data_IF_271549702343
#
_entry.id   IF_271549702343
#
_cell.length_a   1.000
_cell.length_b   1.000
_cell.length_c   1.000
_cell.angle_alpha   90.00
_cell.angle_beta   90.00
_cell.angle_gamma   90.00
#
_symmetry.space_group_name_H-M   'P 1'
#
loop_
_entity.id
_entity.type
_entity.pdbx_description
1 polymer ?
#
# COMPACT_ATOMS: atom_id res chain seq x y z
N UNK A 1 -7.63 -4.79 0.87
CA UNK A 1 -6.95 -4.34 -0.73
C UNK A 1 -6.97 -5.69 -1.18
N UNK A 2 -6.90 -5.65 -2.79
CA UNK A 2 -6.87 -6.70 -3.39
C UNK A 2 -5.25 -7.85 -3.29
N UNK A 3 -5.38 -8.53 -3.00
CA UNK A 3 -4.08 -9.23 -3.09
C UNK A 3 -3.68 -9.70 -4.17
N UNK A 4 -2.22 -10.05 -4.41
CA UNK A 4 -1.93 -10.40 -5.66
C UNK A 4 -2.17 -12.48 -6.07
N UNK A 5 -2.79 -13.12 -4.85
CA UNK A 5 -3.44 -14.41 -5.35
C UNK A 5 -5.21 -14.20 -5.63
N UNK A 6 -5.65 -13.18 -5.03
CA UNK A 6 -6.79 -12.84 -5.55
C UNK A 6 -6.95 -12.65 -7.46
N UNK A 7 -5.54 -11.44 -7.68
CA UNK A 7 -5.47 -10.94 -8.72
C UNK A 7 -5.37 -12.21 -10.12
N UNK A 8 -4.57 -13.22 -9.35
CA UNK A 8 -4.00 -14.19 -9.87
C UNK A 8 -5.74 -15.61 -9.99
N UNK A 9 -6.56 -15.17 -9.69
CA UNK A 9 -7.77 -16.17 -9.72
C UNK A 9 -8.51 -15.22 -10.61
N UNK A 10 -8.42 -13.99 -10.50
CA UNK A 10 -9.15 -13.30 -11.54
C UNK A 10 -8.60 -13.39 -13.24
N UNK A 11 -7.00 -13.20 -12.82
CA UNK A 11 -6.60 -13.65 -14.23
C UNK A 11 -7.09 -14.85 -14.61
N UNK A 12 -6.98 -15.91 -14.14
CA UNK A 12 -7.24 -17.10 -14.72
C UNK A 12 -8.59 -17.33 -14.96
N UNK A 13 -9.43 -16.85 -14.04
CA UNK A 13 -10.90 -16.98 -15.11
C UNK A 13 -11.24 -16.12 -16.17
N UNK A 14 -10.72 -14.67 -16.40
CA UNK A 14 -10.87 -13.95 -17.00
C UNK A 14 -9.49 -14.86 -18.55
N UNK A 15 -8.71 -15.01 -18.28
CA UNK A 15 -7.78 -16.06 -19.00
C UNK A 15 -9.03 -17.00 -19.76
N UNK A 16 -9.48 -17.82 -19.12
CA UNK A 16 -10.53 -18.78 -19.40
C UNK A 16 -11.47 -18.39 -20.59
N UNK A 17 -12.10 -16.68 -19.96
CA UNK A 17 -13.13 -16.48 -20.82
C UNK A 17 -12.28 -16.12 -21.80
N UNK A 18 -11.08 -15.55 -21.81
CA UNK A 18 -10.55 -15.03 -23.08
C UNK A 18 -10.25 -16.03 -24.59
N UNK A 19 -10.04 -17.29 -24.03
CA UNK A 19 -9.67 -18.85 -24.61
C UNK A 19 -10.91 -19.33 -25.59
N UNK A 20 -12.23 -19.00 -24.63
CA UNK A 20 -13.78 -18.91 -25.21
C UNK A 20 -14.08 -18.13 -26.00
N UNK A 21 -13.84 -16.97 -25.87
CA UNK A 21 -14.43 -15.41 -26.89
C UNK A 21 -13.23 -15.79 -27.64
N UNK A 22 -11.44 -16.25 -27.75
CA UNK A 22 -11.06 -16.35 -28.98
C UNK A 22 -11.38 -17.61 -30.12
N UNK A 23 -12.23 -18.52 -29.56
CA UNK A 23 -12.86 -19.78 -30.29
C UNK A 23 -14.19 -19.34 -30.78
N UNK A 24 -15.11 -18.86 -30.28
CA UNK A 24 -16.25 -17.97 -30.88
C UNK A 24 -15.80 -17.06 -31.78
N UNK A 25 -14.82 -16.54 -31.83
CA UNK A 25 -13.96 -15.43 -32.40
C UNK A 25 -14.10 -16.14 -33.82
N UNK A 26 -13.21 -17.42 -33.67
CA UNK A 26 -12.94 -17.98 -35.02
C UNK A 26 -13.99 -18.71 -35.36
N UNK A 27 -15.09 -19.19 -34.51
CA UNK A 27 -16.33 -19.78 -35.60
C UNK A 27 -17.29 -18.73 -35.65
N UNK A 28 -17.35 -17.07 -35.47
CA UNK A 28 -18.22 -16.32 -36.15
C UNK A 28 -17.34 -16.18 -37.27
N UNK A 29 -16.19 -16.12 -37.75
CA UNK A 29 -15.25 -16.22 -38.74
C UNK A 29 -15.89 -17.28 -39.89
N UNK A 30 -15.34 -18.17 -39.64
CA UNK A 30 -15.75 -19.50 -40.43
C UNK A 30 -17.43 -19.76 -40.89
N UNK A 31 -17.99 -19.10 -40.20
CA UNK A 31 -19.69 -19.16 -39.88
C UNK A 31 -20.32 -17.74 -40.77
N UNK A 32 -18.86 -17.02 -41.05
CA UNK A 32 -19.31 -15.26 -41.37
C UNK A 32 -20.19 -14.75 -40.97
N UNK A 33 -20.41 -14.82 -39.38
CA UNK A 33 -21.88 -13.90 -39.17
C UNK A 33 -20.86 -12.50 -39.82
N UNK A 34 -22.56 -11.76 -39.23
CA UNK A 34 -22.38 -10.18 -39.56
C UNK A 34 -21.50 -9.74 -38.75
N UNK A 35 -21.26 -10.48 -37.19
CA UNK A 35 -20.55 -9.24 -36.14
C UNK A 35 -19.44 -10.01 -35.59
N UNK A 36 -18.75 -10.61 -36.72
CA UNK A 36 -17.54 -11.33 -36.57
C UNK A 36 -16.74 -10.12 -35.41
N UNK A 37 -16.30 -9.20 -36.48
CA UNK A 37 -15.52 -7.80 -36.01
C UNK A 37 -16.02 -7.86 -34.45
N UNK A 38 -16.92 -7.56 -33.98
CA UNK A 38 -17.40 -7.17 -32.83
C UNK A 38 -16.64 -8.34 -31.64
N UNK A 39 -16.54 -9.41 -32.17
CA UNK A 39 -15.52 -10.63 -31.17
C UNK A 39 -14.61 -10.45 -31.28
N UNK A 40 -13.84 -9.77 -32.31
CA UNK A 40 -11.94 -9.65 -32.30
C UNK A 40 -11.57 -8.26 -31.06
N UNK A 41 -12.59 -7.38 -31.14
CA UNK A 41 -12.62 -6.51 -29.70
C UNK A 41 -12.75 -7.08 -28.90
N UNK A 42 -13.91 -7.60 -28.72
CA UNK A 42 -14.22 -8.31 -27.45
C UNK A 42 -12.83 -9.07 -27.14
N UNK A 43 -12.30 -10.02 -27.78
CA UNK A 43 -11.01 -10.89 -27.52
C UNK A 43 -10.27 -10.18 -27.17
N UNK A 44 -9.79 -9.22 -28.07
CA UNK A 44 -8.34 -8.21 -27.63
C UNK A 44 -8.47 -7.99 -26.73
N UNK A 45 -9.73 -7.14 -26.08
CA UNK A 45 -10.21 -6.46 -24.63
C UNK A 45 -10.14 -6.83 -23.42
N UNK A 46 -10.54 -8.55 -23.47
CA UNK A 46 -9.89 -9.63 -22.97
C UNK A 46 -8.94 -9.94 -22.57
N UNK A 47 -7.99 -10.04 -23.82
CA UNK A 47 -6.61 -10.55 -23.58
C UNK A 47 -5.76 -9.42 -22.94
N UNK A 48 -5.90 -7.69 -23.31
CA UNK A 48 -5.57 -6.84 -22.28
C UNK A 48 -5.40 -7.00 -20.78
N UNK A 49 -7.12 -7.25 -20.73
CA UNK A 49 -7.54 -7.73 -19.28
C UNK A 49 -6.49 -8.73 -18.32
N UNK A 50 -6.91 -9.88 -19.33
CA UNK A 50 -6.03 -11.21 -18.93
C UNK A 50 -4.65 -10.89 -18.09
N UNK A 51 -3.72 -10.29 -19.45
CA UNK A 51 -2.52 -9.59 -19.28
C UNK A 51 -1.97 -8.93 -18.07
N UNK A 52 -3.18 -8.04 -17.89
CA UNK A 52 -2.59 -6.71 -17.21
C UNK A 52 -3.08 -7.45 -15.32
N UNK A 53 -4.01 -8.25 -15.64
CA UNK A 53 -5.03 -8.97 -14.00
C UNK A 53 -3.02 -9.69 -13.98
N UNK A 54 -2.51 -10.98 -15.03
CA UNK A 54 -1.65 -11.46 -14.77
C UNK A 54 -0.49 -11.25 -14.08
N UNK A 55 -0.25 -9.47 -14.79
CA UNK A 55 1.03 -8.68 -14.39
C UNK A 55 1.08 -8.35 -12.42
N UNK A 56 -0.20 -7.99 -12.15
CA UNK A 56 -0.52 -7.39 -11.02
C UNK A 56 -0.42 -8.40 -9.97
N UNK A 57 -0.59 -10.17 -10.39
CA UNK A 57 -0.42 -11.16 -9.50
C UNK A 57 1.13 -11.55 -9.31
N UNK A 58 2.28 -11.05 -9.97
CA UNK A 58 3.72 -11.02 -10.10
C UNK A 58 4.07 -10.34 -9.31
N UNK A 59 4.12 -8.57 -9.31
CA UNK A 59 4.88 -7.56 -8.53
C UNK A 59 3.77 -7.76 -7.53
N UNK A 60 4.66 -7.72 -5.89
CA UNK A 60 3.93 -7.51 -4.76
C UNK A 60 3.73 -5.99 -4.20
N UNK A 61 2.32 -5.58 -5.20
CA UNK A 61 2.07 -3.83 -4.51
C UNK A 61 0.75 -4.61 -3.10
N UNK A 62 1.95 -4.97 -2.26
CA UNK A 62 1.49 -5.52 -1.10
C UNK A 62 2.15 -4.35 -0.26
N UNK A 63 1.72 -3.67 0.81
CA UNK A 63 1.82 -3.39 1.38
C UNK A 63 2.28 -4.46 3.20
N UNK A 64 3.33 -4.35 3.20
CA UNK A 64 3.78 -5.54 4.42
C UNK A 64 3.48 -4.95 5.43
N UNK A 65 2.27 -5.54 6.23
CA UNK A 65 1.81 -4.80 7.63
C UNK A 65 3.21 -5.47 8.57
N UNK A 66 3.32 -4.75 9.98
CA UNK A 66 4.51 -5.19 10.69
C UNK A 66 3.34 -5.67 11.75
N UNK A 67 3.27 -7.25 12.09
CA UNK A 67 2.75 -7.98 12.74
C UNK A 67 2.37 -7.07 14.22
N UNK A 68 1.28 -7.06 15.30
CA UNK A 68 1.40 -6.53 16.33
C UNK A 68 0.85 -4.68 15.99
N UNK A 69 1.23 -3.98 15.08
CA UNK A 69 1.45 -2.38 14.22
C UNK A 69 -0.61 -2.36 15.01
N UNK A 70 -0.40 -1.52 15.43
CA UNK A 70 -1.66 -0.64 15.57
C UNK A 70 -2.03 0.46 14.74
N UNK A 71 -3.67 0.77 14.73
CA UNK A 71 -3.59 1.60 13.75
C UNK A 71 -3.22 3.23 14.11
N UNK A 72 -2.39 3.74 12.90
CA UNK A 72 -2.03 5.31 13.34
C UNK A 72 -2.68 6.55 12.10
N UNK A 73 -2.69 7.50 12.54
CA UNK A 73 -3.32 8.36 11.72
C UNK A 73 -2.01 9.87 11.43
N UNK A 74 -2.09 9.97 9.98
CA UNK A 74 -0.87 10.95 9.95
C UNK A 74 -1.90 12.11 9.88
N UNK A 75 -1.06 13.38 10.89
CA UNK A 75 -1.62 14.48 11.27
C UNK A 75 -0.47 15.76 11.06
N UNK A 76 0.73 15.37 10.20
CA UNK A 76 2.01 16.45 10.09
C UNK A 76 3.24 16.12 9.33
N UNK A 77 3.79 16.31 8.11
CA UNK A 77 4.41 15.88 7.27
C UNK A 77 4.70 17.45 6.13
N UNK A 78 5.95 17.05 6.96
CA UNK A 78 7.48 18.53 6.69
C UNK A 78 7.60 18.09 4.98
N UNK A 79 7.20 16.62 4.33
CA UNK A 79 7.28 16.65 2.90
C UNK A 79 9.05 16.39 2.56
N UNK A 80 9.45 15.87 3.87
CA UNK A 80 11.03 15.57 3.96
C UNK A 80 11.43 14.88 5.04
N UNK A 81 11.87 15.42 6.20
CA UNK A 81 12.67 14.45 7.13
C UNK A 81 11.88 14.01 8.02
N UNK A 82 10.72 14.14 8.63
CA UNK A 82 9.61 14.48 9.77
C UNK A 82 8.32 14.40 9.61
N UNK A 83 8.16 13.45 10.11
CA UNK A 83 6.25 13.31 10.27
C UNK A 83 5.92 12.92 11.49
N UNK A 84 4.95 13.51 11.99
CA UNK A 84 3.87 13.26 13.22
C UNK A 84 2.56 12.31 13.04
N UNK A 85 2.72 11.37 13.79
CA UNK A 85 1.69 10.50 13.75
C UNK A 85 0.32 10.71 15.10
N UNK A 86 -0.51 10.25 15.26
CA UNK A 86 -1.47 9.58 16.15
C UNK A 86 -1.83 8.94 16.83
N UNK A 87 -1.36 7.91 17.77
CA UNK A 87 -2.48 6.68 18.09
C UNK A 87 -3.26 6.66 18.64
N UNK A 88 -3.88 6.23 19.38
CA UNK A 88 -4.49 5.73 20.97
C UNK A 88 -3.85 6.14 22.12
N UNK A 89 -4.93 6.99 22.53
CA UNK A 89 -4.06 7.21 23.98
C UNK A 89 -3.97 5.98 25.08
N UNK A 90 -4.74 4.88 24.47
CA UNK A 90 -4.55 3.25 25.49
C UNK A 90 -3.65 2.90 24.55
N UNK A 91 -2.46 2.91 23.83
CA UNK A 91 -1.77 2.08 23.34
C UNK A 91 -0.50 0.98 24.30
N UNK A 92 -0.37 0.21 23.87
CA UNK A 92 0.63 -0.71 24.73
C UNK A 92 2.18 -0.28 24.35
N UNK A 93 2.93 -0.23 24.87
CA UNK A 93 4.47 -0.32 24.12
C UNK A 93 4.95 -1.03 23.27
N UNK A 94 4.49 -2.15 23.24
CA UNK A 94 4.86 -3.34 22.00
C UNK A 94 3.95 -3.31 21.04
N UNK A 95 2.69 -2.60 21.15
CA UNK A 95 1.81 -2.61 19.61
C UNK A 95 2.62 -0.78 19.40
N UNK A 96 2.70 0.10 20.24
CA UNK A 96 3.49 1.62 19.76
C UNK A 96 4.66 1.19 18.86
N UNK A 97 5.68 0.69 19.47
CA UNK A 97 6.65 0.01 19.01
C UNK A 97 6.81 -0.61 17.67
N UNK A 98 5.67 -1.55 17.30
CA UNK A 98 5.62 -1.45 16.19
C UNK A 98 4.96 -1.09 15.22
N UNK A 99 4.30 0.02 15.99
CA UNK A 99 3.13 0.99 14.66
C UNK A 99 4.33 2.33 14.50
N UNK A 100 5.45 2.23 15.20
CA UNK A 100 6.56 3.22 14.67
C UNK A 100 7.22 2.85 13.35
N UNK A 101 7.64 1.34 13.79
CA UNK A 101 8.63 0.49 12.52
C UNK A 101 6.93 0.70 11.58
N UNK A 102 6.07 0.31 11.15
CA UNK A 102 5.23 0.37 10.31
C UNK A 102 4.66 1.64 9.74
N UNK A 103 4.81 2.58 10.56
CA UNK A 103 4.83 4.11 10.41
C UNK A 103 6.39 4.86 9.45
N UNK A 104 7.07 4.34 9.97
CA UNK A 104 8.51 4.03 9.09
C UNK A 104 8.83 3.67 7.56
N UNK A 105 7.72 2.35 7.32
CA UNK A 105 8.20 1.73 6.28
C UNK A 105 7.23 2.30 5.55
N UNK A 106 6.04 2.89 5.79
CA UNK A 106 4.59 3.47 4.83
C UNK A 106 5.50 5.08 4.44
N UNK A 107 5.66 5.57 5.41
CA UNK A 107 5.57 7.20 5.30
C UNK A 107 7.01 7.59 4.41
N UNK A 108 7.79 6.65 3.86
CA UNK A 108 8.74 6.82 3.42
C UNK A 108 8.82 7.83 1.93
N UNK A 109 9.50 9.35 2.40
CA UNK A 109 9.88 10.25 1.30
C UNK A 109 10.75 10.70 1.77
N UNK A 110 11.88 11.02 0.53
CA UNK A 110 13.35 12.05 0.13
C UNK A 110 12.96 13.28 0.41
N UNK A 111 11.28 13.47 -0.38
CA UNK A 111 10.80 15.19 -0.11
C UNK A 111 12.14 16.00 -1.43
N UNK A 112 10.84 17.12 -1.51
CA UNK A 112 11.78 18.04 -2.85
C UNK A 112 12.80 18.93 -1.65
N UNK A 113 12.37 19.00 -0.38
CA UNK A 113 12.99 19.85 0.70
C UNK A 113 14.36 19.34 1.59
N UNK A 114 14.27 17.74 1.40
CA UNK A 114 15.07 16.83 1.73
C UNK A 114 16.99 16.98 1.72
N UNK A 115 17.09 18.12 0.81
CA UNK A 115 18.14 18.60 0.73
C UNK A 115 18.78 18.53 2.37
N UNK A 116 19.71 17.86 2.65
CA UNK A 116 20.58 17.64 3.82
C UNK A 116 20.49 16.52 5.06
N UNK A 117 18.85 15.95 5.44
CA UNK A 117 18.57 14.80 6.14
C UNK A 117 18.29 13.81 5.51
N UNK A 118 19.45 12.95 5.70
CA UNK A 118 19.57 11.57 5.19
C UNK A 118 18.69 10.62 5.92
N UNK A 119 17.87 10.88 7.02
CA UNK A 119 17.00 10.20 8.19
C UNK A 119 15.83 10.44 8.09
N UNK A 120 14.89 9.72 8.10
CA UNK A 120 13.13 10.05 8.26
C UNK A 120 12.84 9.42 9.47
N UNK A 121 12.49 11.05 10.50
CA UNK A 121 12.32 11.16 11.59
C UNK A 121 10.51 10.87 11.81
N UNK A 122 9.97 9.50 12.46
CA UNK A 122 8.83 9.52 12.24
C UNK A 122 8.18 9.79 14.43
N UNK A 123 7.41 10.78 14.78
CA UNK A 123 7.13 11.17 15.81
C UNK A 123 5.76 10.83 16.28
N UNK A 124 5.88 9.38 17.22
CA UNK A 124 4.24 9.41 17.65
C UNK A 124 3.76 10.38 18.99
N UNK A 125 2.38 10.61 18.55
CA UNK A 125 1.96 11.23 20.13
C UNK A 125 0.31 10.75 20.01
N UNK A 126 -0.24 11.31 20.96
CA UNK A 126 -1.52 10.77 21.28
C UNK A 126 -2.38 12.65 21.85
N UNK A 127 -3.61 12.57 21.92
CA UNK A 127 -3.89 13.54 22.51
C UNK A 127 -4.45 12.98 23.72
N UNK A 128 -4.03 13.55 25.26
CA UNK A 128 -4.79 13.29 26.50
C UNK A 128 -5.80 14.32 26.95
N UNK A 129 -6.88 13.93 27.27
CA UNK A 129 -8.19 14.57 28.42
C UNK A 129 -8.00 14.33 29.69
N UNK A 130 -6.48 15.49 30.44
CA UNK A 130 -6.54 15.19 32.06
C UNK A 130 -7.94 15.87 32.97
N UNK A 131 -8.40 16.85 32.21
CA UNK A 131 -9.51 17.51 32.87
C UNK A 131 -10.63 17.71 31.40
N UNK A 132 -11.74 18.13 32.07
CA UNK A 132 -13.17 18.17 31.09
C UNK A 132 -12.62 19.56 30.53
N UNK A 133 -12.70 19.51 29.35
CA UNK A 133 -12.12 20.74 27.87
C UNK A 133 -10.84 20.83 27.88
N UNK A 134 -10.47 20.42 28.71
CA UNK A 134 -8.51 20.33 28.49
C UNK A 134 -8.12 19.44 27.76
N UNK A 135 -7.37 19.34 26.83
CA UNK A 135 -6.74 18.65 25.62
C UNK A 135 -5.05 19.37 25.61
N UNK A 136 -4.51 18.05 25.94
CA UNK A 136 -2.86 17.92 25.68
C UNK A 136 -2.36 17.21 24.67
N UNK A 137 -1.32 17.00 23.03
CA UNK A 137 -0.77 16.68 22.99
C UNK A 137 0.66 15.64 23.83
N UNK A 138 0.69 14.61 23.97
CA UNK A 138 1.63 13.73 24.00
C UNK A 138 2.73 13.08 23.37
N UNK A 139 3.50 13.30 23.85
CA UNK A 139 4.77 12.42 23.00
C UNK A 139 5.20 11.11 23.48
N UNK A 140 4.82 10.06 22.57
CA UNK A 140 4.68 8.54 23.26
C UNK A 140 5.93 7.98 22.59
N UNK A 141 6.66 8.58 21.29
CA UNK A 141 7.70 7.93 21.02
C UNK A 141 8.26 7.98 19.83
N UNK A 142 9.51 7.88 19.40
CA UNK A 142 9.91 8.56 17.67
C UNK A 142 10.79 7.54 17.14
N UNK A 143 10.83 6.74 15.96
CA UNK A 143 11.12 5.89 15.50
C UNK A 143 12.28 6.49 14.06
N UNK A 144 13.63 6.24 13.75
CA UNK A 144 14.13 7.03 12.53
C UNK A 144 14.59 5.73 11.92
N UNK A 145 14.65 6.44 10.83
CA UNK A 145 15.11 5.54 9.42
C UNK A 145 16.07 6.06 8.75
N UNK A 146 16.81 5.27 7.84
CA UNK A 146 17.55 5.93 6.85
C UNK A 146 16.46 6.06 5.34
N UNK A 147 16.70 7.36 5.19
CA UNK A 147 15.80 8.22 3.37
C UNK A 147 16.94 7.51 2.37
N UNK A 148 18.38 7.37 2.72
CA UNK A 148 19.53 7.21 1.74
C UNK A 148 19.91 5.82 1.63
N UNK A 149 18.91 5.06 2.12
CA UNK A 149 19.15 3.42 1.75
C UNK A 149 17.27 2.83 1.71
N UNK A 150 16.42 2.75 0.37
CA UNK A 150 15.50 1.70 0.31
C UNK A 150 15.19 0.53 1.13
N UNK A 151 16.56 -0.33 1.34
CA UNK A 151 16.92 -1.93 1.56
C UNK A 151 17.21 -1.82 2.97
N UNK A 152 17.19 -0.32 3.64
CA UNK A 152 17.75 -0.59 5.00
C UNK A 152 16.33 -0.54 5.58
N UNK A 153 16.02 -1.79 6.42
CA UNK A 153 15.15 -2.66 7.28
C UNK A 153 15.62 -1.74 8.72
N UNK A 154 16.35 -1.53 8.83
CA UNK A 154 17.03 -1.22 10.72
C UNK A 154 16.09 0.39 10.83
N UNK A 155 15.28 0.20 11.63
CA UNK A 155 14.69 1.24 12.29
C UNK A 155 15.14 1.29 13.50
N UNK A 156 15.58 2.57 13.98
CA UNK A 156 15.80 2.21 15.29
C UNK A 156 14.60 3.35 15.92
N UNK A 157 13.78 2.92 17.11
CA UNK A 157 12.71 3.19 18.09
C UNK A 157 13.17 3.53 19.62
N UNK A 158 12.64 4.67 20.02
CA UNK A 158 13.04 5.01 21.13
C UNK A 158 11.18 5.41 21.85
N UNK A 159 11.01 5.07 23.03
CA UNK A 159 10.04 5.41 23.59
C UNK A 159 10.45 5.86 24.75
N UNK A 160 9.12 7.14 25.17
CA UNK A 160 9.11 7.94 25.91
C UNK A 160 8.17 7.70 27.05
#
# INVERSE_FOLDING_TARGET
>A
MLTPTEFATYSRWVGIATVVMAGLTALAFLLRWGVRFRFVGITGFLGVVTVGLFALSIVPIVHTPVPGAGKYTLVYDNGATQVVITVPPEVTTETLEATLVQAANDLFSLGRLGRGGDRLVVIARTIRHPQPNVSEPVILGVATRSLSDRTDTHVDVQIL
#
